data_IF_751742635396
#
_entry.id   IF_751742635396
#
_cell.length_a   1.000
_cell.length_b   1.000
_cell.length_c   1.000
_cell.angle_alpha   90.00
_cell.angle_beta   90.00
_cell.angle_gamma   90.00
#
_symmetry.space_group_name_H-M   'P 1'
#
loop_
_entity.id
_entity.type
_entity.pdbx_description
1 polymer ?
#
# COMPACT_ATOMS: atom_id res chain seq x y z
N UNK A 1 -11.52 -11.37 6.73
CA UNK A 1 -11.56 -12.27 8.09
C UNK A 1 -11.05 -12.73 8.57
N UNK A 2 -10.29 -11.89 10.13
CA UNK A 2 -9.39 -12.73 10.50
C UNK A 2 -10.32 -13.33 11.83
N UNK A 3 -9.79 -14.45 11.82
CA UNK A 3 -10.20 -15.40 12.91
C UNK A 3 -9.48 -15.41 14.61
N UNK A 4 -10.27 -15.50 15.42
CA UNK A 4 -9.60 -15.36 16.66
C UNK A 4 -8.60 -16.60 16.83
N UNK A 5 -7.60 -16.24 17.66
CA UNK A 5 -6.48 -17.19 17.47
C UNK A 5 -6.65 -18.65 17.94
N UNK A 6 -7.28 -18.90 18.79
CA UNK A 6 -8.22 -20.43 19.26
C UNK A 6 -8.70 -20.86 18.18
N UNK A 7 -9.30 -20.43 17.35
CA UNK A 7 -9.59 -20.92 15.91
C UNK A 7 -8.78 -21.03 14.33
N UNK A 8 -7.45 -20.87 14.51
CA UNK A 8 -6.46 -20.62 13.71
C UNK A 8 -6.20 -22.13 13.24
N UNK A 9 -5.97 -22.29 11.93
CA UNK A 9 -5.33 -23.40 11.59
C UNK A 9 -4.04 -23.33 11.53
N UNK A 10 -3.26 -24.22 12.48
CA UNK A 10 -1.88 -23.99 13.00
C UNK A 10 -1.01 -25.25 13.80
N UNK A 11 -0.16 -25.75 13.50
CA UNK A 11 0.25 -26.43 14.53
C UNK A 11 0.16 -26.73 15.52
N UNK A 12 -0.25 -27.89 16.10
CA UNK A 12 -1.18 -28.25 17.81
C UNK A 12 0.38 -27.35 18.30
N UNK A 13 1.60 -27.55 18.28
CA UNK A 13 2.71 -26.62 18.72
C UNK A 13 2.68 -25.52 19.27
N UNK A 14 2.11 -24.77 17.93
CA UNK A 14 1.56 -22.96 18.43
C UNK A 14 0.37 -22.84 19.11
N UNK A 15 -0.40 -23.84 18.94
CA UNK A 15 -1.65 -23.52 20.11
C UNK A 15 -1.19 -23.77 21.38
N UNK A 16 0.03 -25.08 22.17
CA UNK A 16 0.30 -25.60 23.53
C UNK A 16 1.18 -23.97 23.57
N UNK A 17 1.63 -23.26 22.98
CA UNK A 17 2.64 -21.86 23.04
C UNK A 17 1.84 -20.95 23.88
N UNK A 18 0.98 -21.02 22.87
CA UNK A 18 -0.58 -19.84 23.05
C UNK A 18 -1.23 -20.08 24.35
N UNK A 19 -1.01 -21.16 24.71
CA UNK A 19 -1.63 -21.45 25.78
C UNK A 19 -1.05 -21.37 27.21
N UNK A 20 0.61 -21.00 27.03
CA UNK A 20 1.85 -20.84 28.52
C UNK A 20 1.13 -19.51 28.73
N UNK A 21 1.69 -18.94 29.63
CA UNK A 21 1.78 -18.11 30.08
C UNK A 21 3.42 -17.49 29.93
N UNK A 22 3.15 -15.85 29.30
CA UNK A 22 4.50 -15.56 28.55
C UNK A 22 5.81 -15.43 29.72
N UNK A 23 6.54 -16.40 29.76
CA UNK A 23 7.99 -16.64 30.43
C UNK A 23 9.01 -15.87 29.74
N UNK A 24 9.80 -15.68 30.63
CA UNK A 24 11.07 -14.43 29.87
C UNK A 24 12.11 -14.80 29.12
N UNK A 25 11.68 -16.03 28.29
CA UNK A 25 12.24 -16.66 27.30
C UNK A 25 11.52 -16.22 26.01
N UNK A 26 11.67 -15.52 24.99
CA UNK A 26 10.97 -15.09 23.94
C UNK A 26 11.66 -16.69 23.07
N UNK A 27 10.51 -17.77 23.17
CA UNK A 27 9.73 -18.40 21.86
C UNK A 27 10.53 -18.97 20.68
N UNK A 28 12.22 -19.40 20.86
CA UNK A 28 12.30 -20.02 20.00
C UNK A 28 12.08 -21.31 20.01
N UNK A 29 12.40 -22.63 19.21
CA UNK A 29 12.55 -24.03 19.43
C UNK A 29 13.78 -24.42 20.10
N UNK A 30 14.40 -25.15 20.28
CA UNK A 30 15.49 -25.48 20.88
C UNK A 30 16.88 -25.20 20.01
N UNK A 31 16.61 -24.19 19.12
CA UNK A 31 17.64 -24.44 17.98
C UNK A 31 17.31 -22.77 17.65
N UNK A 32 17.12 -21.98 18.65
CA UNK A 32 16.65 -20.32 18.33
C UNK A 32 15.67 -20.41 16.51
N UNK A 33 14.93 -21.22 16.28
CA UNK A 33 13.67 -20.77 15.41
C UNK A 33 12.77 -20.72 15.75
N UNK A 34 12.33 -19.13 15.18
CA UNK A 34 10.80 -19.13 14.94
C UNK A 34 9.58 -19.94 14.43
N UNK A 35 10.28 -20.74 13.35
CA UNK A 35 8.94 -21.63 12.75
C UNK A 35 9.44 -22.82 13.68
N UNK A 36 8.46 -23.90 14.21
CA UNK A 36 8.42 -24.85 14.56
C UNK A 36 8.64 -26.35 13.24
N UNK A 37 9.41 -27.27 13.56
CA UNK A 37 9.37 -28.13 12.38
C UNK A 37 7.56 -28.79 12.55
N UNK A 38 7.52 -28.87 10.86
CA UNK A 38 6.21 -29.13 11.04
C UNK A 38 5.14 -28.29 11.13
N UNK A 39 5.30 -27.45 11.39
CA UNK A 39 4.38 -25.67 11.56
C UNK A 39 3.15 -26.00 10.30
N UNK A 40 2.97 -26.16 9.29
CA UNK A 40 2.03 -26.18 7.99
C UNK A 40 1.16 -27.50 8.16
N UNK A 41 1.60 -28.71 8.81
CA UNK A 41 0.64 -30.03 8.62
C UNK A 41 -0.47 -29.70 9.12
N UNK A 42 -1.30 -28.72 10.15
CA UNK A 42 -2.94 -28.41 9.86
C UNK A 42 -3.31 -27.76 8.67
N UNK A 43 -2.70 -27.24 7.70
CA UNK A 43 -2.41 -26.29 6.74
C UNK A 43 -2.79 -27.83 5.12
N UNK A 44 -2.18 -28.40 5.56
CA UNK A 44 -1.89 -29.94 4.79
C UNK A 44 -2.38 -30.67 4.46
N UNK A 45 -2.87 -30.77 5.88
CA UNK A 45 -3.83 -32.09 6.08
C UNK A 45 -5.79 -31.50 6.16
N UNK A 46 -5.61 -30.45 5.73
CA UNK A 46 -7.13 -29.80 5.51
C UNK A 46 -8.01 -30.17 4.36
N UNK A 47 -8.98 -30.81 4.37
CA UNK A 47 -10.25 -31.15 3.87
C UNK A 47 -10.15 -30.60 2.22
N UNK A 48 -9.69 -29.08 2.05
CA UNK A 48 -9.31 -28.54 0.99
C UNK A 48 -8.34 -29.22 0.04
N UNK A 49 -7.65 -29.73 0.65
CA UNK A 49 -6.10 -30.05 0.24
C UNK A 49 -5.94 -31.46 0.08
N UNK A 50 -7.15 -32.30 0.38
CA UNK A 50 -6.57 -34.03 0.62
C UNK A 50 -5.82 -34.35 -0.10
N UNK A 51 -5.97 -34.47 -1.53
CA UNK A 51 -6.05 -34.92 -3.26
C UNK A 51 -4.72 -33.67 -3.41
N UNK A 52 -4.04 -32.70 -3.17
CA UNK A 52 -2.90 -31.95 -2.93
C UNK A 52 -1.63 -32.56 -2.92
N UNK A 53 -0.54 -32.68 -3.88
CA UNK A 53 0.53 -33.32 -3.94
C UNK A 53 1.45 -32.17 -3.03
N UNK A 54 1.65 -32.17 -2.02
CA UNK A 54 2.42 -31.10 -1.24
C UNK A 54 4.33 -30.81 -1.78
N UNK A 55 4.18 -32.30 -1.63
CA UNK A 55 6.18 -32.92 -1.82
C UNK A 55 6.45 -32.75 -3.40
N UNK A 56 5.17 -32.64 -4.40
CA UNK A 56 5.85 -32.29 -5.81
C UNK A 56 4.89 -30.85 -6.44
N UNK A 57 4.49 -30.33 -5.44
CA UNK A 57 4.26 -29.19 -5.41
C UNK A 57 5.27 -27.73 -6.90
N UNK A 58 6.55 -28.27 -6.65
CA UNK A 58 7.29 -27.59 -7.53
C UNK A 58 7.75 -27.88 -8.86
N UNK A 59 7.26 -29.42 -8.94
CA UNK A 59 7.15 -29.86 -10.45
C UNK A 59 6.01 -30.03 -10.85
N UNK A 60 4.74 -29.68 -10.29
CA UNK A 60 3.34 -29.62 -11.28
C UNK A 60 3.40 -28.51 -12.25
N UNK A 61 2.83 -28.65 -12.77
CA UNK A 61 2.50 -27.69 -14.01
C UNK A 61 1.73 -26.24 -13.49
N UNK A 62 2.22 -25.32 -13.65
CA UNK A 62 0.87 -24.20 -12.81
C UNK A 62 -0.02 -24.06 -14.18
N UNK A 63 -1.03 -23.23 -13.04
CA UNK A 63 -2.23 -23.24 -13.86
C UNK A 63 -2.13 -21.77 -14.82
N UNK A 64 -1.45 -21.06 -14.56
CA UNK A 64 -1.05 -19.80 -15.31
C UNK A 64 0.57 -19.93 -15.76
N UNK A 65 0.95 -19.67 -16.52
CA UNK A 65 2.04 -19.40 -17.07
C UNK A 65 2.00 -17.95 -18.06
N UNK A 66 2.63 -16.97 -16.61
CA UNK A 66 3.06 -15.41 -17.72
C UNK A 66 3.67 -15.22 -18.77
N UNK A 67 3.14 -14.40 -20.26
CA UNK A 67 3.66 -14.77 -21.18
C UNK A 67 4.75 -13.55 -20.94
N UNK A 68 5.72 -13.65 -20.87
CA UNK A 68 6.69 -12.73 -21.01
C UNK A 68 7.63 -12.27 -21.82
N UNK A 69 7.83 -10.78 -22.65
CA UNK A 69 8.07 -11.00 -23.99
C UNK A 69 9.61 -10.43 -24.03
N UNK A 70 9.92 -10.04 -23.19
CA UNK A 70 11.15 -9.53 -22.43
C UNK A 70 11.77 -9.60 -20.91
N UNK A 71 12.78 -9.84 -20.81
CA UNK A 71 13.46 -9.42 -19.41
C UNK A 71 13.65 -8.16 -18.01
N UNK A 72 12.92 -6.89 -19.37
CA UNK A 72 12.70 -5.68 -19.08
C UNK A 72 10.35 -5.54 -18.92
N UNK A 73 10.14 -6.76 -19.49
CA UNK A 73 8.12 -7.11 -19.29
C UNK A 73 7.79 -6.49 -18.24
N UNK A 74 6.84 -5.70 -18.04
CA UNK A 74 6.66 -5.08 -16.45
C UNK A 74 5.23 -5.07 -16.56
N UNK A 75 4.54 -6.00 -18.36
CA UNK A 75 2.88 -6.02 -18.25
C UNK A 75 1.81 -6.67 -17.31
N UNK A 76 2.90 -7.12 -16.42
CA UNK A 76 2.18 -8.24 -15.22
C UNK A 76 1.84 -7.31 -14.02
N UNK A 77 2.72 -5.88 -13.68
CA UNK A 77 2.83 -5.20 -13.00
C UNK A 77 2.13 -4.14 -13.19
N UNK A 78 1.29 -3.29 -12.21
CA UNK A 78 0.40 -1.94 -12.30
C UNK A 78 1.58 -1.08 -12.36
N UNK A 79 1.29 -0.67 -13.60
CA UNK A 79 2.16 0.49 -14.04
C UNK A 79 2.28 1.40 -12.79
N UNK A 80 3.58 1.55 -12.29
CA UNK A 80 3.37 2.61 -11.09
C UNK A 80 3.41 3.91 -11.35
N UNK A 81 2.25 4.37 -10.99
CA UNK A 81 2.12 5.66 -10.76
C UNK A 81 2.84 6.37 -10.32
N UNK A 82 3.89 7.92 -10.99
CA UNK A 82 4.63 8.59 -10.17
C UNK A 82 4.94 8.45 -8.59
N UNK A 83 6.03 7.79 -7.91
CA UNK A 83 5.94 8.00 -6.29
C UNK A 83 5.73 9.52 -5.99
N UNK A 84 4.57 9.87 -5.59
CA UNK A 84 4.18 11.00 -5.11
C UNK A 84 4.67 10.69 -3.79
N UNK A 85 5.35 11.25 -3.20
CA UNK A 85 6.33 11.00 -2.19
C UNK A 85 5.08 11.32 -0.82
N UNK A 86 5.09 10.22 -0.23
CA UNK A 86 4.63 9.52 1.14
C UNK A 86 4.75 11.08 1.75
N UNK A 87 5.36 11.81 2.23
CA UNK A 87 6.14 12.47 3.16
C UNK A 87 5.80 14.50 3.08
N UNK A 88 5.20 15.15 1.93
CA UNK A 88 4.80 15.97 1.69
C UNK A 88 3.50 16.03 2.04
N UNK A 89 3.13 16.25 2.94
CA UNK A 89 2.23 17.42 3.67
C UNK A 89 1.51 18.34 3.02
N UNK A 90 2.04 18.40 1.41
CA UNK A 90 1.44 19.54 0.65
C UNK A 90 0.29 20.00 0.87
N UNK A 91 -0.39 20.44 1.19
CA UNK A 91 -2.12 20.45 0.99
C UNK A 91 -1.88 21.10 -1.11
N UNK A 92 -1.35 20.37 -1.68
CA UNK A 92 -1.19 20.62 -3.06
C UNK A 92 -3.38 20.66 -2.99
N UNK A 93 -3.50 22.05 -3.00
CA UNK A 93 -4.66 22.91 -2.81
C UNK A 93 -5.48 21.90 -3.55
N UNK A 94 -6.36 20.94 -3.32
CA UNK A 94 -7.34 20.33 -4.92
C UNK A 94 -8.53 21.25 -4.78
N UNK A 95 -8.26 21.71 -6.06
CA UNK A 95 -8.76 22.61 -6.21
C UNK A 95 -10.37 23.00 -6.39
N UNK A 96 -10.58 24.14 -5.74
CA UNK A 96 -12.37 24.75 -5.69
C UNK A 96 -13.21 24.53 -6.31
N UNK A 97 -14.04 23.99 -6.38
CA UNK A 97 -14.98 24.10 -7.73
C UNK A 97 -14.74 25.16 -9.26
N UNK A 98 -14.65 26.18 -8.08
CA UNK A 98 -14.53 27.23 -9.06
C UNK A 98 -13.22 27.69 -9.89
N UNK A 99 -11.86 27.07 -9.45
CA UNK A 99 -10.77 26.67 -9.55
C UNK A 99 -10.82 25.70 -10.99
N UNK A 100 -11.55 24.72 -10.60
CA UNK A 100 -11.82 23.66 -11.82
C UNK A 100 -12.34 24.00 -12.81
N UNK A 101 -13.33 25.17 -12.85
CA UNK A 101 -13.68 26.22 -13.93
C UNK A 101 -12.93 27.27 -14.74
N UNK A 102 -12.63 27.70 -13.70
CA UNK A 102 -11.19 28.26 -14.45
C UNK A 102 -9.93 27.47 -14.67
N UNK A 103 -9.72 26.38 -14.76
CA UNK A 103 -8.94 25.83 -15.64
C UNK A 103 -8.94 25.35 -16.67
N UNK A 104 -10.33 25.03 -16.32
CA UNK A 104 -10.64 23.62 -17.66
C UNK A 104 -12.14 25.04 -18.54
N UNK A 105 -11.31 26.42 -18.38
CA UNK A 105 -12.54 27.45 -19.11
C UNK A 105 -13.34 27.22 -20.77
N UNK A 106 -11.71 26.55 -21.20
CA UNK A 106 -11.67 26.65 -22.51
C UNK A 106 -12.34 25.06 -23.33
N UNK A 107 -12.90 24.45 -21.99
CA UNK A 107 -13.37 23.32 -22.11
C UNK A 107 -14.92 22.86 -21.75
N UNK A 108 -15.90 22.14 -22.02
CA UNK A 108 -17.16 22.47 -22.31
C UNK A 108 -17.80 22.18 -20.94
N UNK A 109 -18.84 22.93 -20.59
CA UNK A 109 -19.67 22.64 -18.95
C UNK A 109 -19.51 21.51 -18.42
N UNK A 110 -19.68 20.54 -19.41
CA UNK A 110 -20.58 19.08 -18.93
C UNK A 110 -18.63 18.10 -18.36
N UNK A 111 -17.73 18.53 -19.40
CA UNK A 111 -16.17 18.44 -18.62
C UNK A 111 -15.59 19.03 -17.38
N UNK A 112 -16.37 19.70 -17.10
CA UNK A 112 -15.83 20.62 -15.91
C UNK A 112 -16.05 19.72 -14.90
N UNK A 113 -17.76 19.77 -15.27
CA UNK A 113 -18.55 18.75 -13.95
C UNK A 113 -18.12 17.73 -13.66
N UNK A 114 -17.53 17.02 -14.82
CA UNK A 114 -16.70 15.87 -14.35
C UNK A 114 -15.57 15.89 -13.73
N UNK A 115 -14.96 16.80 -13.95
CA UNK A 115 -13.60 17.40 -13.15
C UNK A 115 -13.52 17.32 -12.04
N UNK A 116 -15.18 18.49 -11.71
CA UNK A 116 -15.23 18.65 -10.21
C UNK A 116 -15.58 17.38 -9.62
N UNK A 117 -15.85 16.42 -9.74
CA UNK A 117 -16.48 15.44 -9.29
C UNK A 117 -15.60 14.26 -8.80
N UNK A 118 -14.83 14.38 -10.18
CA UNK A 118 -13.33 13.53 -9.71
C UNK A 118 -12.23 13.92 -8.86
N UNK A 119 -12.70 15.19 -8.28
CA UNK A 119 -11.46 16.03 -7.27
C UNK A 119 -12.02 15.87 -6.39
N UNK A 120 -13.47 15.39 -6.32
CA UNK A 120 -14.17 15.87 -4.72
C UNK A 120 -14.24 14.71 -3.46
N UNK A 121 -13.92 13.53 -4.45
CA UNK A 121 -13.41 12.20 -3.50
C UNK A 121 -11.94 11.56 -3.99
N UNK A 122 -11.02 10.98 -2.43
CA UNK A 122 -10.13 10.63 -2.76
C UNK A 122 -10.18 9.47 -3.29
N UNK A 123 -9.37 9.24 -4.42
CA UNK A 123 -8.92 7.53 -4.96
C UNK A 123 -7.84 6.78 -4.36
N UNK A 124 -8.40 5.43 -4.83
CA UNK A 124 -6.86 4.51 -4.52
C UNK A 124 -7.22 4.15 -5.87
N UNK A 125 -5.60 3.01 -6.17
CA UNK A 125 -5.71 2.16 -7.28
C UNK A 125 -7.22 2.04 -8.27
N UNK A 126 -7.64 1.33 -7.39
CA UNK A 126 -9.20 0.50 -8.34
C UNK A 126 -9.71 1.36 -8.43
N UNK A 127 -10.15 2.76 -7.72
CA UNK A 127 -10.54 3.46 -7.94
C UNK A 127 -10.80 4.46 -9.09
N UNK A 128 -9.14 4.10 -9.34
CA UNK A 128 -8.23 5.55 -10.25
C UNK A 128 -8.85 4.49 -11.79
N UNK A 129 -8.79 2.85 -11.84
CA UNK A 129 -9.00 1.84 -12.98
C UNK A 129 -10.12 2.16 -13.24
N UNK A 130 -11.52 1.76 -12.47
CA UNK A 130 -12.89 2.45 -12.60
C UNK A 130 -12.58 3.58 -13.26
N UNK A 131 -12.56 4.57 -12.84
CA UNK A 131 -12.19 6.16 -13.49
C UNK A 131 -12.13 6.26 -14.65
N UNK A 132 -10.84 5.64 -14.93
CA UNK A 132 -10.52 5.58 -16.28
C UNK A 132 -11.13 4.48 -17.20
N UNK A 133 -11.79 3.44 -16.65
CA UNK A 133 -12.83 2.35 -17.41
C UNK A 133 -13.85 3.20 -17.68
N UNK A 134 -14.49 4.06 -16.86
CA UNK A 134 -15.57 4.80 -16.92
C UNK A 134 -15.25 6.32 -18.08
N UNK A 135 -14.55 6.90 -18.13
CA UNK A 135 -13.87 7.81 -19.05
C UNK A 135 -13.48 6.85 -19.93
N UNK A 136 -13.00 5.83 -20.67
CA UNK A 136 -12.90 5.34 -21.63
C UNK A 136 -14.44 4.92 -22.61
N UNK A 137 -15.20 4.45 -21.60
CA UNK A 137 -16.58 4.20 -22.15
C UNK A 137 -17.60 5.12 -22.56
N UNK A 138 -17.42 5.99 -21.85
CA UNK A 138 -18.40 7.63 -21.97
C UNK A 138 -18.31 8.06 -23.45
N UNK A 139 -19.58 7.61 -24.29
CA UNK A 139 -19.52 7.96 -25.44
C UNK A 139 -19.86 9.81 -25.60
N UNK A 140 -20.08 10.97 -24.46
CA UNK A 140 -20.23 11.80 -24.67
C UNK A 140 -19.09 12.20 -24.74
N UNK A 141 -17.45 11.91 -24.75
CA UNK A 141 -16.37 12.72 -24.07
C UNK A 141 -15.96 12.03 -25.64
N UNK A 142 -14.78 13.20 -26.29
CA UNK A 142 -13.86 13.19 -27.26
C UNK A 142 -12.41 12.60 -26.64
N UNK A 143 -11.59 11.88 -27.56
CA UNK A 143 -11.01 10.91 -27.02
C UNK A 143 -9.46 11.84 -26.03
N UNK A 144 -9.64 13.68 -26.76
CA UNK A 144 -9.06 14.40 -25.97
C UNK A 144 -9.47 15.11 -24.67
N UNK A 145 -10.43 14.71 -24.60
CA UNK A 145 -11.41 14.87 -23.75
C UNK A 145 -10.85 14.34 -22.36
N UNK A 146 -10.96 12.51 -22.83
CA UNK A 146 -10.55 11.82 -21.96
C UNK A 146 -9.69 11.80 -21.39
N UNK A 147 -8.72 12.05 -22.59
CA UNK A 147 -6.70 11.75 -22.03
C UNK A 147 -6.69 12.97 -21.57
N UNK A 148 -7.58 14.27 -21.51
CA UNK A 148 -6.79 15.41 -20.49
C UNK A 148 -7.81 14.92 -19.00
N UNK A 149 -8.98 14.65 -18.62
CA UNK A 149 -9.39 14.64 -17.69
C UNK A 149 -9.07 13.40 -17.26
N UNK A 150 -8.14 12.16 -17.54
CA UNK A 150 -7.49 11.36 -16.95
C UNK A 150 -5.84 12.05 -16.39
N UNK A 151 -5.84 12.46 -16.64
CA UNK A 151 -4.47 13.67 -16.87
C UNK A 151 -4.59 14.64 -15.27
N UNK A 152 -5.79 15.17 -15.39
CA UNK A 152 -6.85 16.06 -14.98
C UNK A 152 -6.84 15.76 -13.18
N UNK A 153 -7.11 14.37 -13.19
CA UNK A 153 -7.37 13.56 -12.09
C UNK A 153 -6.19 13.03 -10.95
N UNK A 154 -5.08 12.84 -12.18
CA UNK A 154 -3.35 12.58 -11.60
C UNK A 154 -3.00 13.87 -11.14
N UNK A 155 -2.96 14.89 -12.07
CA UNK A 155 -2.30 16.42 -11.48
C UNK A 155 -2.97 16.72 -10.00
N UNK A 156 -4.93 16.72 -10.22
CA UNK A 156 -5.19 17.79 -8.92
C UNK A 156 -6.16 16.54 -8.16
N UNK A 157 -6.09 15.67 -8.63
CA UNK A 157 -7.12 14.26 -7.24
C UNK A 157 -6.51 14.19 -6.28
N UNK A 158 -7.19 13.81 -5.59
CA UNK A 158 -6.89 13.56 -4.01
C UNK A 158 -6.81 11.89 -3.61
N UNK A 159 -4.87 12.04 -3.50
CA UNK A 159 -4.90 10.26 -3.16
C UNK A 159 -5.34 9.99 -1.88
N UNK A 160 -6.46 8.45 -1.48
CA UNK A 160 -6.45 7.97 -0.76
C UNK A 160 -5.37 7.61 0.27
N UNK A 161 -5.53 8.46 1.35
CA UNK A 161 -4.56 7.75 2.38
C UNK A 161 -4.28 6.40 3.17
N UNK A 162 -3.31 6.15 2.86
CA UNK A 162 -3.39 4.65 3.44
C UNK A 162 -2.86 4.79 5.19
N UNK A 163 -3.92 3.50 5.46
CA UNK A 163 -3.39 3.89 7.13
C UNK A 163 -2.14 3.25 7.53
N UNK A 164 -1.50 4.08 8.62
CA UNK A 164 -0.62 3.64 9.32
C UNK A 164 0.08 2.38 9.35
N UNK A 165 0.80 1.27 9.18
CA UNK A 165 1.25 -0.14 8.99
C UNK A 165 1.01 -0.26 10.90
N UNK A 166 1.82 0.80 11.42
CA UNK A 166 1.98 0.74 12.94
C UNK A 166 0.79 1.05 13.29
N UNK A 167 0.57 0.32 14.43
CA UNK A 167 -1.16 -0.06 15.36
C UNK A 167 -1.16 1.21 15.84
N UNK A 168 -0.49 1.73 16.52
CA UNK A 168 -0.28 3.00 17.40
C UNK A 168 -0.59 4.01 17.08
N UNK A 169 -0.02 4.34 15.47
CA UNK A 169 0.07 5.89 14.78
C UNK A 169 -1.59 5.33 14.18
N UNK A 170 -2.54 4.58 13.99
CA UNK A 170 -3.37 4.75 13.48
C UNK A 170 -4.62 5.44 15.00
N UNK A 171 -3.98 5.01 16.08
CA UNK A 171 -4.68 6.34 16.90
C UNK A 171 -4.64 7.91 17.26
N UNK A 172 -5.23 8.65 17.13
CA UNK A 172 -5.31 10.08 16.58
C UNK A 172 -5.03 10.59 17.93
N UNK A 173 -5.37 9.92 19.14
CA UNK A 173 -4.80 10.92 20.76
C UNK A 173 -3.25 10.64 20.70
N UNK A 174 -3.05 9.15 20.39
CA UNK A 174 -1.94 8.86 21.00
C UNK A 174 -0.58 8.47 19.58
N UNK A 175 -1.02 8.96 18.73
CA UNK A 175 -0.31 8.62 17.37
C UNK A 175 0.98 9.98 17.21
N UNK A 176 1.11 10.96 17.97
CA UNK A 176 2.12 12.16 18.44
C UNK A 176 2.94 11.90 19.04
N UNK A 177 1.91 11.38 20.28
CA UNK A 177 2.95 11.09 21.26
C UNK A 177 3.88 9.66 21.37
N UNK A 178 3.60 8.63 20.61
CA UNK A 178 4.01 7.44 19.47
C UNK A 178 5.30 7.88 18.71
N UNK A 179 5.04 9.07 18.19
CA UNK A 179 6.46 9.10 16.82
C UNK A 179 6.98 10.09 17.45
N UNK A 180 6.76 10.69 18.79
CA UNK A 180 7.61 11.62 19.82
C UNK A 180 8.66 10.89 20.05
N UNK A 181 8.31 9.92 20.72
CA UNK A 181 9.01 8.89 21.37
C UNK A 181 9.95 8.10 20.47
N UNK A 182 9.19 7.93 19.82
CA UNK A 182 10.35 7.09 18.87
C UNK A 182 11.41 7.77 17.92
N UNK A 183 11.03 9.51 17.78
CA UNK A 183 12.15 10.02 17.16
C UNK A 183 13.09 10.54 18.58
N UNK A 184 13.16 10.16 19.61
CA UNK A 184 13.79 10.52 20.78
C UNK A 184 14.49 9.68 21.22
N UNK A 185 14.40 8.17 21.11
CA UNK A 185 14.81 7.09 21.13
C UNK A 185 15.61 6.25 20.07
N UNK A 186 15.21 6.74 18.58
CA UNK A 186 16.03 6.31 17.81
C UNK A 186 17.31 6.65 17.10
N UNK A 187 18.23 5.90 16.89
CA UNK A 187 19.67 6.02 16.95
C UNK A 187 19.91 7.14 16.23
N UNK A 188 21.31 8.15 16.82
CA UNK A 188 20.89 9.74 15.04
C UNK A 188 21.31 9.31 13.98
N UNK A 189 20.99 10.17 13.90
CA UNK A 189 21.15 9.98 11.80
C UNK A 189 19.95 9.23 10.83
N UNK A 190 18.93 8.67 11.99
CA UNK A 190 17.33 8.06 11.39
C UNK A 190 16.63 8.65 10.86
N UNK A 191 17.15 9.80 10.88
CA UNK A 191 15.88 10.92 10.31
C UNK A 191 16.06 11.14 8.98
N UNK A 192 15.52 10.35 8.24
CA UNK A 192 15.74 10.81 6.68
C UNK A 192 15.15 12.24 6.02
N UNK A 193 16.31 13.02 5.86
CA UNK A 193 16.06 14.31 5.48
C UNK A 193 16.19 14.13 3.85
N UNK A 194 15.48 14.47 2.70
CA UNK A 194 15.95 14.29 1.40
C UNK A 194 17.00 15.27 1.20
N UNK A 195 18.57 15.23 0.66
CA UNK A 195 19.15 15.81 0.49
C UNK A 195 18.92 17.17 -0.17
N UNK A 196 19.12 18.35 0.27
CA UNK A 196 19.14 19.62 -0.69
C UNK A 196 19.57 19.67 -1.98
N UNK A 197 19.70 20.40 -2.85
CA UNK A 197 20.79 19.76 -4.43
C UNK A 197 22.19 20.26 -3.68
N UNK A 198 22.23 21.27 -3.04
CA UNK A 198 23.01 21.64 -2.20
C UNK A 198 24.18 20.88 -0.72
N UNK A 199 23.71 19.36 -0.34
CA UNK A 199 23.75 18.48 0.29
C UNK A 199 23.39 18.72 1.68
N UNK A 200 24.14 18.07 2.60
CA UNK A 200 23.98 18.36 3.74
C UNK A 200 25.29 19.12 4.58
N UNK A 201 24.98 20.23 4.84
CA UNK A 201 26.30 21.49 5.68
C UNK A 201 25.95 20.77 6.90
N UNK A 202 26.83 20.13 7.35
CA UNK A 202 27.21 19.70 9.12
C UNK A 202 27.68 20.79 9.83
N UNK A 203 27.01 21.61 10.91
CA UNK A 203 27.32 21.84 11.94
C UNK A 203 28.77 21.68 12.48
N UNK A 204 29.59 22.37 12.58
CA UNK A 204 30.80 22.49 13.00
C UNK A 204 31.02 21.88 14.38
N UNK A 205 31.36 21.04 15.15
CA UNK A 205 30.95 20.48 16.44
C UNK A 205 32.01 22.05 17.01
N UNK A 206 31.55 22.45 17.95
CA UNK A 206 31.98 23.68 18.90
C UNK A 206 32.73 22.31 20.09
N UNK A 207 34.03 22.61 20.63
CA UNK A 207 35.11 21.57 21.25
C UNK A 207 34.00 22.92 22.73
#
# INVERSE_FOLDING_TARGET
MIHEKENRICSKRYQHKDRCPPGPNRMTDLFGRHVFPDDAEDIKDHRWFKHFAWDQVQNMTPPFVPNISSPEDTHYFEESEPFSDWSESNPGACPSPDEVHNILRDFRLYVQQVAVGLVAEPYNSSSLRLIDFELENSPELSEGEKQMLKRFIRLYGRRQRKRPRDVLLRDDKIKDVVMEVRKSSAFMGYSWRRMPPSGFMMPELQQ
#
